data_IF_709372305747
#
_entry.id   IF_709372305747
#
_cell.length_a   1.000
_cell.length_b   1.000
_cell.length_c   1.000
_cell.angle_alpha   90.00
_cell.angle_beta   90.00
_cell.angle_gamma   90.00
#
_symmetry.space_group_name_H-M   'P 1'
#
loop_
_entity.id
_entity.type
_entity.pdbx_description
1 polymer ?
#
# COMPACT_ATOMS: atom_id res chain seq x y z
N UNK A 1 -2.27 -25.99 -2.26
CA UNK A 1 -3.37 -25.17 -2.94
C UNK A 1 -3.71 -24.12 -1.94
N UNK A 2 -3.01 -22.82 -2.50
CA UNK A 2 -3.24 -21.61 -1.01
C UNK A 2 -4.59 -20.86 -1.76
N UNK A 3 -5.35 -20.82 -0.33
CA UNK A 3 -6.41 -20.43 0.12
C UNK A 3 -5.80 -19.13 -0.74
N UNK A 4 -6.36 -18.15 -2.00
CA UNK A 4 -6.73 -16.91 -2.30
C UNK A 4 -7.72 -16.04 -0.67
N UNK A 5 -7.08 -15.54 -0.28
CA UNK A 5 -7.64 -14.62 0.79
C UNK A 5 -8.14 -13.25 0.05
N UNK A 6 -9.69 -13.26 -0.15
CA UNK A 6 -10.08 -12.61 -0.20
C UNK A 6 -10.61 -11.63 0.28
N UNK A 7 -9.66 -10.27 0.84
CA UNK A 7 -10.03 -8.98 1.37
C UNK A 7 -11.50 -8.61 0.77
N UNK A 8 -12.52 -7.69 1.84
CA UNK A 8 -13.40 -7.66 1.75
C UNK A 8 -13.78 -6.32 1.20
N UNK A 9 -14.02 -5.68 -0.33
CA UNK A 9 -14.61 -4.88 -1.13
C UNK A 9 -15.33 -3.95 0.10
N UNK A 10 -14.90 -2.89 0.28
CA UNK A 10 -15.93 -1.76 0.93
C UNK A 10 -16.75 -1.14 -0.19
N UNK A 11 -17.78 -1.24 -0.60
CA UNK A 11 -18.97 -0.41 -0.74
C UNK A 11 -20.06 -0.84 -0.28
N UNK A 12 -20.59 0.34 1.02
CA UNK A 12 -22.15 0.41 1.24
C UNK A 12 -23.06 1.44 1.14
N UNK A 13 -23.86 1.10 0.22
CA UNK A 13 -24.70 1.95 -0.27
C UNK A 13 -25.72 1.50 0.79
N UNK A 14 -25.94 2.41 1.94
CA UNK A 14 -27.60 2.43 2.97
C UNK A 14 -27.33 0.82 3.78
N UNK A 15 -28.00 1.55 5.37
CA UNK A 15 -28.37 1.31 6.42
C UNK A 15 -27.98 -0.24 7.06
N UNK A 16 -26.46 0.44 7.92
CA UNK A 16 -27.09 0.05 9.47
C UNK A 16 -25.60 1.12 10.05
N UNK A 17 -25.70 1.52 11.48
CA UNK A 17 -24.92 2.20 11.88
C UNK A 17 -23.68 1.48 12.59
N UNK A 18 -22.71 1.15 12.36
CA UNK A 18 -21.58 0.98 13.52
C UNK A 18 -20.52 1.97 12.79
N UNK A 19 -20.37 2.82 12.96
CA UNK A 19 -19.23 3.77 13.44
C UNK A 19 -18.31 3.58 13.13
N UNK A 20 -17.12 2.45 12.42
CA UNK A 20 -15.90 2.33 12.36
C UNK A 20 -14.97 3.57 11.91
N UNK A 21 -14.74 4.13 13.56
CA UNK A 21 -14.12 5.21 13.82
C UNK A 21 -13.04 5.30 13.07
N UNK A 22 -13.32 6.44 11.48
CA UNK A 22 -11.84 7.01 10.94
C UNK A 22 -11.71 7.73 11.28
N UNK A 23 -10.29 7.45 12.44
CA UNK A 23 -9.94 8.60 13.04
C UNK A 23 -9.33 9.34 11.64
N UNK A 24 -9.86 11.24 12.03
CA UNK A 24 -8.97 12.48 11.37
C UNK A 24 -7.82 11.74 11.38
N UNK A 25 -7.65 12.39 9.64
CA UNK A 25 -6.55 11.96 9.24
C UNK A 25 -5.24 13.17 10.23
N UNK A 26 -4.72 12.76 10.83
CA UNK A 26 -4.04 13.32 11.62
C UNK A 26 -2.51 13.42 10.81
N UNK A 27 -1.98 14.62 9.93
CA UNK A 27 -1.22 14.43 8.82
C UNK A 27 0.36 14.00 9.96
N UNK A 28 0.91 12.72 9.54
CA UNK A 28 2.07 12.40 10.20
C UNK A 28 3.19 13.17 9.51
N UNK A 29 3.84 13.48 10.33
CA UNK A 29 5.63 14.53 9.81
C UNK A 29 6.24 13.61 9.33
N UNK A 30 6.55 13.67 8.02
CA UNK A 30 7.65 13.47 6.67
C UNK A 30 8.78 12.01 7.00
N UNK A 31 9.29 12.87 8.30
CA UNK A 31 10.77 11.99 9.44
C UNK A 31 9.97 10.56 9.83
N UNK A 32 8.76 10.96 10.55
CA UNK A 32 8.31 9.94 11.13
C UNK A 32 7.53 8.23 10.01
N UNK A 33 7.89 9.19 9.15
CA UNK A 33 7.31 8.12 8.31
C UNK A 33 7.95 7.90 7.49
N UNK A 34 9.06 8.09 7.19
CA UNK A 34 10.86 8.28 6.60
C UNK A 34 11.12 6.82 7.64
N UNK A 35 11.28 7.17 8.97
CA UNK A 35 11.75 6.67 10.52
C UNK A 35 11.28 4.92 10.65
N UNK A 36 9.75 5.26 9.78
CA UNK A 36 9.14 3.53 9.79
C UNK A 36 8.98 3.11 9.11
N UNK A 37 9.71 3.32 7.63
CA UNK A 37 10.15 2.70 6.44
C UNK A 37 11.10 1.93 6.59
N UNK A 38 12.24 2.95 7.24
CA UNK A 38 13.56 2.66 7.05
C UNK A 38 13.71 1.22 8.20
N UNK A 39 12.96 1.41 9.38
CA UNK A 39 12.45 0.49 10.72
C UNK A 39 12.03 -0.86 9.70
N UNK A 40 10.89 -0.75 8.77
CA UNK A 40 10.62 -2.05 7.98
C UNK A 40 11.91 -2.67 7.27
N UNK A 41 12.22 -1.76 6.59
CA UNK A 41 13.19 -2.48 6.08
C UNK A 41 14.50 -2.92 6.61
N UNK A 42 14.63 -2.18 7.75
CA UNK A 42 15.74 -2.71 8.87
C UNK A 42 15.54 -4.00 9.39
N UNK A 43 14.01 -4.83 9.64
CA UNK A 43 13.88 -5.97 9.56
C UNK A 43 13.17 -6.67 9.03
N UNK A 44 13.54 -6.36 7.86
CA UNK A 44 12.91 -7.26 6.44
C UNK A 44 11.59 -7.54 6.33
N UNK A 45 11.00 -6.70 6.77
CA UNK A 45 9.59 -7.04 6.75
C UNK A 45 8.68 -5.99 5.43
N UNK A 46 7.31 -6.07 5.06
CA UNK A 46 6.91 -5.81 3.72
C UNK A 46 5.89 -4.73 4.21
N UNK A 47 5.25 -4.30 3.09
CA UNK A 47 4.41 -3.17 2.49
C UNK A 47 3.52 -3.52 2.19
N UNK A 48 2.50 -3.33 2.12
CA UNK A 48 1.12 -3.26 1.04
C UNK A 48 1.14 -2.16 -0.40
N UNK A 49 0.90 -2.33 -1.31
CA UNK A 49 0.88 -1.23 -2.22
C UNK A 49 -0.67 -1.94 -3.07
N UNK A 50 -1.64 -0.71 -2.78
CA UNK A 50 -3.11 -1.10 -2.87
C UNK A 50 -3.07 -0.67 -4.94
N UNK A 51 -3.46 -1.71 -5.80
CA UNK A 51 -3.97 -1.24 -6.85
C UNK A 51 -5.37 -1.43 -7.31
N UNK A 52 -5.75 -0.13 -7.81
CA UNK A 52 -7.23 -0.25 -8.03
C UNK A 52 -7.59 -0.79 -9.72
N UNK A 53 -8.14 -1.90 -9.73
CA UNK A 53 -8.63 -1.92 -11.55
C UNK A 53 -9.35 -1.18 -11.76
N UNK A 54 -8.56 -0.86 -12.99
CA UNK A 54 -9.27 0.64 -13.87
C UNK A 54 -10.78 0.30 -14.28
N UNK A 55 -11.13 -0.78 -14.86
CA UNK A 55 -12.55 -0.83 -14.83
C UNK A 55 -13.59 -1.72 -13.94
N UNK A 56 -13.30 -2.00 -12.47
CA UNK A 56 -13.97 -2.70 -11.43
C UNK A 56 -13.53 -2.33 -10.16
N UNK A 57 -13.91 -2.10 -9.20
CA UNK A 57 -14.04 -1.78 -8.07
C UNK A 57 -13.47 -2.84 -7.32
N UNK A 58 -12.99 -3.55 -7.94
CA UNK A 58 -11.36 -4.53 -7.13
C UNK A 58 -10.51 -3.70 -6.83
N UNK A 59 -9.63 -4.03 -5.47
CA UNK A 59 -8.33 -3.54 -5.39
C UNK A 59 -7.57 -5.17 -4.87
N UNK A 60 -6.06 -4.91 -5.20
CA UNK A 60 -5.43 -5.80 -5.84
C UNK A 60 -4.10 -5.25 -4.73
N UNK A 61 -3.91 -6.34 -3.89
CA UNK A 61 -2.87 -5.58 -2.48
C UNK A 61 -1.01 -6.38 -2.91
N UNK A 62 -0.38 -6.01 -3.41
CA UNK A 62 0.98 -6.44 -4.21
C UNK A 62 1.57 -6.51 -2.41
N UNK A 63 2.50 -7.21 -2.11
CA UNK A 63 3.47 -7.11 -1.44
C UNK A 63 4.97 -6.22 -1.65
N UNK A 64 5.15 -5.66 -0.98
CA UNK A 64 6.70 -4.76 -1.58
C UNK A 64 7.47 -4.31 -0.03
N UNK A 65 8.90 -4.95 -0.90
CA UNK A 65 10.15 -4.46 0.37
C UNK A 65 10.04 -2.68 -0.07
N UNK A 66 9.86 -2.22 1.27
CA UNK A 66 10.73 -0.77 1.09
C UNK A 66 12.66 -0.82 1.18
N UNK A 67 12.78 0.06 0.29
CA UNK A 67 13.98 0.59 0.53
C UNK A 67 14.88 1.17 0.97
N UNK A 68 16.41 1.37 1.29
CA UNK A 68 16.73 2.03 2.19
C UNK A 68 15.87 3.56 1.76
N UNK A 69 15.67 4.77 2.50
CA UNK A 69 15.11 6.17 2.00
C UNK A 69 15.31 7.12 2.94
N UNK A 70 16.14 7.93 2.59
CA UNK A 70 16.69 9.45 2.77
C UNK A 70 15.98 10.64 2.41
N UNK A 71 15.18 11.18 3.10
CA UNK A 71 14.40 12.73 1.88
C UNK A 71 13.18 11.66 1.91
N UNK A 72 12.81 11.97 0.56
CA UNK A 72 11.64 12.23 -0.19
C UNK A 72 11.06 11.35 -1.23
N UNK A 73 12.19 10.92 -1.50
CA UNK A 73 11.63 9.51 -2.31
C UNK A 73 11.83 8.53 -2.14
N UNK A 74 10.82 7.03 -2.04
CA UNK A 74 10.89 5.73 -1.67
C UNK A 74 10.91 4.96 -2.87
N UNK A 75 11.56 4.12 -2.58
CA UNK A 75 11.75 2.81 -3.86
C UNK A 75 11.01 1.59 -3.00
N UNK A 76 10.56 1.30 -3.50
CA UNK A 76 10.13 -0.42 -3.07
C UNK A 76 10.30 -1.73 -3.85
N UNK A 77 10.75 -2.67 -3.88
CA UNK A 77 10.52 -3.56 -4.80
C UNK A 77 9.51 -4.66 -4.70
N UNK A 78 9.05 -5.28 -5.41
CA UNK A 78 8.13 -6.56 -4.69
C UNK A 78 8.64 -7.56 -4.61
N UNK A 79 8.11 -7.89 -3.26
CA UNK A 79 8.37 -9.26 -2.61
C UNK A 79 8.12 -10.54 -3.91
N UNK A 80 7.20 -10.39 -4.73
CA UNK A 80 7.29 -11.65 -5.43
C UNK A 80 7.21 -10.90 -7.03
N UNK A 81 7.47 -11.84 -7.91
CA UNK A 81 7.53 -11.15 -9.87
C UNK A 81 6.00 -10.62 -9.78
N UNK A 82 5.91 -9.61 -10.40
CA UNK A 82 4.12 -9.20 -10.69
C UNK A 82 4.39 -8.83 -11.89
N UNK A 83 3.45 -9.62 -12.37
CA UNK A 83 2.48 -9.77 -13.80
C UNK A 83 2.39 -8.78 -14.15
N UNK A 84 3.34 -8.10 -15.42
CA UNK A 84 2.71 -7.00 -16.36
C UNK A 84 1.71 -6.55 -16.72
N UNK A 85 0.54 -7.79 -16.62
CA UNK A 85 -0.53 -7.43 -16.81
C UNK A 85 -1.52 -7.02 -16.28
N UNK A 86 -1.28 -7.02 -14.48
CA UNK A 86 -1.43 -6.40 -13.43
C UNK A 86 -1.28 -4.91 -13.67
N UNK A 87 0.06 -4.56 -13.97
CA UNK A 87 0.58 -3.14 -14.07
C UNK A 87 -0.63 -1.96 -15.26
N UNK A 88 -0.93 -2.90 -16.05
CA UNK A 88 -1.68 -1.96 -17.35
C UNK A 88 -2.76 -1.83 -17.09
N UNK A 89 -3.50 -3.12 -16.17
CA UNK A 89 -4.90 -3.18 -16.17
C UNK A 89 -5.85 -2.32 -14.74
N UNK A 90 -4.25 -2.44 -13.44
CA UNK A 90 -4.94 -1.26 -11.97
C UNK A 90 -3.67 0.02 -12.48
N UNK A 91 -4.37 0.94 -11.72
CA UNK A 91 -3.81 2.01 -11.26
C UNK A 91 -3.20 1.92 -9.80
N UNK A 92 -2.43 2.99 -9.02
CA UNK A 92 -1.79 3.01 -7.77
C UNK A 92 -2.95 3.59 -7.04
N UNK A 93 -2.88 3.19 -5.73
CA UNK A 93 -4.39 3.75 -5.24
C UNK A 93 -4.02 4.47 -3.87
N UNK A 94 -3.36 3.11 -3.36
CA UNK A 94 -2.18 3.93 -1.65
C UNK A 94 -1.06 3.00 -1.45
N UNK A 95 -0.73 3.12 -0.32
CA UNK A 95 0.16 1.95 0.51
C UNK A 95 -0.16 2.04 2.04
N UNK A 96 -0.37 0.66 2.47
CA UNK A 96 -0.57 0.23 3.74
C UNK A 96 0.95 -0.17 4.30
N UNK A 97 1.31 0.66 5.58
CA UNK A 97 2.09 0.31 6.53
C UNK A 97 1.41 -0.19 8.07
N UNK A 98 1.71 -1.20 7.85
CA UNK A 98 1.73 -2.44 9.00
C UNK A 98 2.69 -2.67 10.06
N UNK A 99 2.19 -2.64 11.23
CA UNK A 99 3.07 -2.79 12.39
C UNK A 99 2.89 -4.24 13.34
N UNK A 100 1.62 -4.89 12.84
CA UNK A 100 0.70 -5.50 13.59
C UNK A 100 -0.72 -5.18 14.34
N UNK A 101 -0.05 -4.26 14.63
CA UNK A 101 -1.00 -3.10 15.80
C UNK A 101 -1.63 -2.09 15.15
N UNK A 102 -1.07 -1.65 14.48
CA UNK A 102 -1.52 0.04 13.70
C UNK A 102 -0.89 -0.14 12.28
N UNK A 103 -2.35 0.49 11.47
CA UNK A 103 -1.77 0.38 10.12
C UNK A 103 -2.36 1.64 10.05
N UNK A 104 -1.79 1.98 9.33
CA UNK A 104 -1.07 3.58 8.21
C UNK A 104 -1.24 3.95 7.05
N UNK A 105 -2.26 4.45 6.44
CA UNK A 105 -2.47 4.36 5.06
C UNK A 105 -2.09 5.40 4.73
N UNK A 106 -1.21 5.66 3.92
CA UNK A 106 -0.30 6.96 2.81
C UNK A 106 -0.65 6.71 1.61
N UNK A 107 -0.77 8.22 0.67
CA UNK A 107 -0.96 8.24 -0.62
C UNK A 107 -0.16 9.31 -1.16
N UNK A 108 0.63 8.89 -1.81
CA UNK A 108 2.31 9.02 -2.07
C UNK A 108 1.52 9.39 -3.30
N UNK A 109 1.88 10.21 -3.86
CA UNK A 109 2.60 10.43 -5.70
C UNK A 109 3.81 9.54 -6.52
N UNK A 110 2.93 8.72 -7.26
CA UNK A 110 3.68 7.77 -8.49
C UNK A 110 4.70 8.15 -8.97
N UNK A 111 6.29 8.22 -9.04
CA UNK A 111 7.06 8.29 -9.93
C UNK A 111 6.87 6.84 -11.12
N UNK A 112 7.24 5.81 -10.81
CA UNK A 112 7.17 5.05 -11.65
C UNK A 112 6.85 3.62 -10.91
N UNK A 113 6.32 2.64 -11.54
CA UNK A 113 5.84 1.36 -11.79
C UNK A 113 5.97 0.57 -12.50
N UNK A 114 6.92 -0.77 -12.17
CA UNK A 114 7.23 -2.11 -13.17
C UNK A 114 7.47 -3.15 -12.80
N UNK A 115 7.84 -3.78 -13.31
CA UNK A 115 7.89 -5.78 -12.93
C UNK A 115 8.65 -5.65 -12.27
N UNK A 116 9.84 -4.63 -11.73
CA UNK A 116 10.67 -4.53 -10.59
C UNK A 116 10.20 -3.93 -9.33
N UNK A 117 9.44 -3.00 -9.69
CA UNK A 117 9.41 -2.13 -8.12
C UNK A 117 8.04 -0.93 -8.33
N UNK A 118 8.36 0.34 -7.15
CA UNK A 118 7.57 1.43 -7.58
C UNK A 118 8.07 2.06 -6.75
N UNK A 119 8.64 3.83 -7.51
CA UNK A 119 9.03 4.76 -6.86
C UNK A 119 8.01 5.58 -6.79
N UNK A 120 7.94 6.26 -5.73
CA UNK A 120 6.77 7.38 -4.66
C UNK A 120 7.52 8.52 -3.99
N UNK A 121 6.61 9.44 -3.71
CA UNK A 121 7.20 10.71 -3.21
C UNK A 121 5.84 11.12 -2.18
#
# INVERSE_FOLDING_TARGET
MDKLHIIPRLNSSDADAESGNIQKVRGIGKRFLVNKLNYINFQDRTVLINLKHTKFESTLSLTAKPLPCAGDKLDCVWSEPTDPWILKSHSFQNMLITDGKKCLQVNPEVISIDELGISLL
#
